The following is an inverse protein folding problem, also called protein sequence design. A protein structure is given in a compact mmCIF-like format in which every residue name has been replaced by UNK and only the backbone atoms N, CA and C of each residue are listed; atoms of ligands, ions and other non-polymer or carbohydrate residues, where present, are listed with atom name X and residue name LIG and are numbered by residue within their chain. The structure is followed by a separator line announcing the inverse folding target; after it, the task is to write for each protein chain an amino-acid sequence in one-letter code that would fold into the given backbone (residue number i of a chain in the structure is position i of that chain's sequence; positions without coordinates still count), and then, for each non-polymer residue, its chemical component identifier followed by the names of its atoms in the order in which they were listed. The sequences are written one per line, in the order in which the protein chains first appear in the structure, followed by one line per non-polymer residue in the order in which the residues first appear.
data_IF_622445602607
#
_entry.id   IF_622445602607
#
_cell.length_a   1.000
_cell.length_b   1.000
_cell.length_c   1.000
_cell.angle_alpha   90.00
_cell.angle_beta   90.00
_cell.angle_gamma   90.00
#
_symmetry.space_group_name_H-M   'P 1'
#
loop_
_entity.id
_entity.type
_entity.pdbx_description
1 polymer ?
#
# COMPACT_ATOMS: atom_id res chain seq x y z
N UNK A 1 -14.30 -19.73 -1.00
CA UNK A 1 -14.54 -18.09 -0.64
C UNK A 1 -15.33 -17.52 -1.17
N UNK A 2 -15.36 -16.57 -2.38
CA UNK A 2 -16.28 -15.89 -3.07
C UNK A 2 -17.72 -15.74 -2.63
N UNK A 3 -18.42 -16.95 -2.78
CA UNK A 3 -19.58 -17.16 -2.15
C UNK A 3 -19.73 -16.69 -0.75
N UNK A 4 -18.83 -17.24 0.31
CA UNK A 4 -18.72 -17.19 1.88
C UNK A 4 -18.89 -15.55 1.84
N UNK A 5 -17.45 -15.00 1.17
CA UNK A 5 -17.81 -13.67 1.46
C UNK A 5 -19.07 -12.81 0.84
N UNK A 6 -19.94 -13.20 -0.58
CA UNK A 6 -21.48 -12.73 -1.03
C UNK A 6 -22.42 -12.90 0.47
N UNK A 7 -21.90 -13.72 1.04
CA UNK A 7 -22.73 -14.42 2.00
C UNK A 7 -22.89 -13.33 3.18
N UNK A 8 -21.46 -13.19 3.90
CA UNK A 8 -21.42 -11.98 4.61
C UNK A 8 -21.84 -11.11 4.60
N UNK A 9 -21.66 -10.41 2.98
CA UNK A 9 -22.15 -8.88 2.39
C UNK A 9 -23.74 -8.93 2.42
N UNK A 10 -23.77 -10.01 2.27
CA UNK A 10 -25.43 -10.15 2.01
C UNK A 10 -26.48 -9.98 3.53
N UNK A 11 -25.76 -10.58 4.47
CA UNK A 11 -25.68 -10.28 5.71
C UNK A 11 -26.05 -8.88 6.56
N UNK A 12 -24.32 -8.38 5.95
CA UNK A 12 -24.44 -6.77 6.37
C UNK A 12 -25.56 -6.22 5.64
N UNK A 13 -25.76 -6.24 4.75
CA UNK A 13 -27.33 -5.53 3.66
C UNK A 13 -27.86 -5.66 4.36
N UNK A 14 -28.61 -6.52 4.89
CA UNK A 14 -29.94 -7.12 5.36
C UNK A 14 -29.86 -6.35 6.79
N UNK A 15 -28.80 -6.27 7.85
CA UNK A 15 -28.36 -5.75 8.87
C UNK A 15 -28.61 -4.25 8.84
N UNK A 16 -28.05 -3.62 8.11
CA UNK A 16 -27.63 -2.21 7.41
C UNK A 16 -29.41 -1.93 7.31
N UNK A 17 -30.30 -2.60 6.08
CA UNK A 17 -31.02 -2.37 6.09
C UNK A 17 -32.26 -2.03 6.94
N UNK A 18 -32.58 -2.73 7.68
CA UNK A 18 -33.06 -2.52 9.09
C UNK A 18 -33.03 -1.70 10.47
N UNK A 19 -31.52 -1.56 10.91
CA UNK A 19 -31.08 -0.23 11.26
C UNK A 19 -30.78 0.32 10.76
N UNK A 20 -30.73 0.63 9.82
CA UNK A 20 -30.42 2.34 9.13
C UNK A 20 -31.32 2.62 8.29
N UNK A 21 -32.45 3.72 8.85
CA UNK A 21 -33.76 4.17 8.26
C UNK A 21 -32.88 5.42 7.42
N UNK A 22 -33.60 5.04 6.00
CA UNK A 22 -33.82 6.13 5.01
C UNK A 22 -32.54 5.75 4.39
N UNK A 23 -31.52 4.86 3.66
CA UNK A 23 -30.74 4.16 2.50
C UNK A 23 -31.49 3.68 2.09
N UNK A 24 -32.58 3.94 0.75
CA UNK A 24 -32.70 2.77 0.18
C UNK A 24 -31.70 1.88 -0.40
N UNK A 25 -31.44 0.46 0.23
CA UNK A 25 -30.26 -0.84 -0.21
C UNK A 25 -30.47 -0.28 -1.51
N UNK A 26 -29.27 -0.09 -2.13
CA UNK A 26 -28.66 0.57 -3.14
C UNK A 26 -29.34 -1.34 -3.74
N UNK A 27 -30.17 -1.17 -4.81
CA UNK A 27 -30.76 -1.98 -5.57
C UNK A 27 -30.45 -2.85 -6.62
N UNK A 28 -29.46 -2.80 -6.48
CA UNK A 28 -28.18 -4.00 -6.99
C UNK A 28 -28.53 -5.19 -6.84
N UNK A 29 -29.11 -5.86 -7.51
CA UNK A 29 -29.53 -7.28 -6.55
C UNK A 29 -28.36 -8.11 -6.99
N UNK A 30 -27.96 -8.37 -5.36
CA UNK A 30 -26.98 -9.47 -5.24
C UNK A 30 -27.07 -10.85 -6.42
N UNK A 31 -26.34 -10.72 -7.22
CA UNK A 31 -26.27 -11.54 -8.20
C UNK A 31 -25.47 -12.48 -7.82
N UNK A 32 -25.88 -13.96 -7.12
CA UNK A 32 -24.66 -14.95 -7.18
C UNK A 32 -25.34 -14.98 -8.32
N UNK A 33 -23.87 -15.10 -8.99
CA UNK A 33 -23.36 -15.64 -10.65
C UNK A 33 -23.86 -16.89 -11.29
N UNK A 34 -25.15 -16.49 -11.71
CA UNK A 34 -26.36 -18.12 -10.80
C UNK A 34 -25.51 -19.18 -12.83
N UNK A 35 -24.81 -18.12 -13.81
CA UNK A 35 -24.75 -18.79 -14.90
C UNK A 35 -23.59 -19.95 -14.75
N UNK A 36 -23.08 -20.26 -14.12
CA UNK A 36 -21.86 -21.56 -13.74
C UNK A 36 -21.38 -21.86 -12.35
N UNK A 37 -22.51 -22.17 -11.47
CA UNK A 37 -22.61 -22.63 -10.34
C UNK A 37 -21.87 -24.01 -10.45
N UNK A 38 -20.62 -24.29 -9.95
CA UNK A 38 -20.23 -25.97 -9.43
C UNK A 38 -21.74 -26.58 -8.62
N UNK A 39 -21.70 -28.09 -9.04
CA UNK A 39 -22.41 -28.93 -8.36
C UNK A 39 -22.26 -28.96 -6.91
N UNK A 40 -21.36 -28.36 -6.51
CA UNK A 40 -20.51 -28.37 -4.86
C UNK A 40 -21.09 -27.39 -4.16
N UNK A 41 -21.37 -25.99 -5.00
CA UNK A 41 -21.47 -25.31 -4.64
C UNK A 41 -23.05 -24.52 -4.63
N UNK A 42 -24.23 -25.24 -5.28
CA UNK A 42 -25.47 -25.27 -5.64
C UNK A 42 -26.26 -25.50 -4.12
N UNK A 43 -26.18 -26.15 -3.96
CA UNK A 43 -26.71 -25.88 -2.39
C UNK A 43 -26.95 -25.07 -1.25
N UNK A 44 -25.49 -24.25 -1.41
CA UNK A 44 -25.27 -23.33 -0.41
C UNK A 44 -25.94 -21.81 -1.67
N UNK A 45 -25.91 -21.95 -2.77
CA UNK A 45 -26.47 -20.36 -3.70
C UNK A 45 -27.51 -20.89 -3.73
N UNK A 46 -28.73 -21.96 -3.78
CA UNK A 46 -29.97 -22.13 -3.61
C UNK A 46 -30.71 -21.76 -2.20
N UNK A 47 -29.70 -22.15 -1.11
CA UNK A 47 -29.81 -21.16 0.46
C UNK A 47 -29.86 -19.69 0.33
N UNK A 48 -28.53 -19.35 -0.12
CA UNK A 48 -28.90 -17.59 -0.40
C UNK A 48 -29.75 -17.09 -1.43
N UNK A 49 -30.17 -17.78 -2.43
CA UNK A 49 -31.47 -17.27 -3.54
C UNK A 49 -32.76 -17.27 -2.53
N UNK A 50 -32.77 -18.01 -1.72
CA UNK A 50 -34.29 -18.23 -1.04
C UNK A 50 -34.07 -16.80 0.37
N UNK A 51 -32.62 -17.08 0.94
CA UNK A 51 -32.28 -15.74 1.76
C UNK A 51 -33.11 -14.82 1.15
N UNK A 52 -32.67 -14.24 0.04
CA UNK A 52 -32.82 -13.11 -1.31
C UNK A 52 -34.22 -12.86 -0.73
N UNK A 53 -34.88 -14.03 -1.72
CA UNK A 53 -36.55 -13.99 -1.49
C UNK A 53 -37.15 -13.76 -0.63
N UNK A 54 -36.54 -14.12 0.96
CA UNK A 54 -37.40 -14.01 2.00
C UNK A 54 -37.21 -12.23 2.72
N UNK A 55 -36.38 -11.85 2.04
CA UNK A 55 -35.66 -10.77 2.12
C UNK A 55 -36.38 -9.65 1.94
N UNK A 56 -36.53 -9.60 0.31
CA UNK A 56 -37.24 -8.71 -0.43
C UNK A 56 -38.91 -8.61 -0.39
N UNK A 57 -39.45 -9.91 0.23
CA UNK A 57 -41.05 -9.85 0.54
C UNK A 57 -40.78 -8.80 1.87
N UNK A 58 -40.36 -8.44 2.63
CA UNK A 58 -40.46 -7.59 3.63
C UNK A 58 -40.34 -6.20 3.16
N UNK A 59 -39.61 -5.63 2.32
CA UNK A 59 -39.29 -4.49 1.95
C UNK A 59 -40.09 -4.41 1.55
N UNK A 60 -41.21 -5.25 0.36
CA UNK A 60 -42.59 -4.61 -0.55
C UNK A 60 -44.13 -4.10 0.11
N UNK A 61 -44.08 -4.67 1.63
CA UNK A 61 -45.27 -4.25 2.34
C UNK A 61 -45.40 -3.18 3.04
N UNK A 62 -44.23 -2.26 3.72
CA UNK A 62 -45.20 -0.97 3.82
C UNK A 62 -43.93 0.20 3.37
N UNK A 63 -44.58 1.37 3.13
CA UNK A 63 -44.08 2.36 3.11
C UNK A 63 -43.43 3.04 4.51
N UNK A 64 -41.82 2.74 4.88
CA UNK A 64 -41.71 3.18 6.23
C UNK A 64 -41.46 4.41 6.13
N UNK A 65 -42.66 5.29 6.95
CA UNK A 65 -42.18 7.13 7.76
C UNK A 65 -42.31 6.97 8.58
N UNK A 66 -41.85 5.67 10.08
CA UNK A 66 -41.68 5.36 11.06
C UNK A 66 -40.38 4.49 11.40
N UNK A 67 -39.59 4.70 11.73
CA UNK A 67 -38.16 4.61 12.25
C UNK A 67 -38.80 3.62 13.53
N UNK A 68 -38.80 2.07 13.90
CA UNK A 68 -37.83 1.56 14.99
C UNK A 68 -38.20 -0.41 14.40
N UNK A 69 -37.18 -0.56 14.64
CA UNK A 69 -36.65 -2.18 14.29
C UNK A 69 -38.08 -3.08 15.04
N UNK A 70 -38.34 -3.39 14.00
CA UNK A 70 -40.10 -4.19 14.48
C UNK A 70 -39.62 -6.02 14.51
N UNK A 71 -40.11 -6.40 15.66
CA UNK A 71 -40.30 -7.78 15.94
C UNK A 71 -40.12 -8.49 14.49
N UNK A 72 -40.65 -8.26 13.52
CA UNK A 72 -41.10 -9.27 12.17
C UNK A 72 -39.83 -9.18 11.46
N UNK A 73 -38.95 -7.96 11.67
CA UNK A 73 -37.61 -7.95 11.02
C UNK A 73 -36.86 -8.87 11.72
N UNK A 74 -36.82 -8.89 13.07
CA UNK A 74 -35.94 -9.66 13.65
C UNK A 74 -35.81 -10.94 13.84
N UNK A 75 -37.07 -11.24 13.60
CA UNK A 75 -37.95 -12.65 13.61
C UNK A 75 -37.22 -13.06 12.03
N UNK A 76 -37.22 -12.53 10.62
CA UNK A 76 -36.57 -13.06 9.35
C UNK A 76 -35.49 -12.74 9.60
N UNK A 77 -34.77 -12.19 10.10
CA UNK A 77 -33.25 -12.41 10.06
C UNK A 77 -32.76 -13.34 10.90
N UNK A 78 -33.49 -13.80 12.05
CA UNK A 78 -33.12 -15.68 12.53
C UNK A 78 -33.41 -16.57 11.26
N UNK A 79 -34.75 -16.51 10.60
CA UNK A 79 -34.82 -17.42 10.01
C UNK A 79 -33.68 -17.51 8.57
N UNK A 80 -33.36 -16.24 8.30
CA UNK A 80 -32.46 -16.32 7.10
C UNK A 80 -30.89 -16.80 7.52
N UNK A 81 -30.45 -16.37 8.66
CA UNK A 81 -29.51 -16.97 9.62
C UNK A 81 -29.39 -18.40 9.72
N UNK A 82 -30.96 -19.28 10.42
CA UNK A 82 -30.95 -20.82 10.51
C UNK A 82 -30.43 -21.19 8.89
N UNK A 83 -31.03 -20.84 7.84
CA UNK A 83 -31.27 -21.25 6.30
C UNK A 83 -29.79 -21.23 5.98
N UNK A 84 -29.36 -20.19 6.26
CA UNK A 84 -27.71 -19.81 6.12
C UNK A 84 -26.86 -21.12 6.67
N UNK A 85 -27.09 -21.04 8.42
CA UNK A 85 -26.17 -21.98 8.57
C UNK A 85 -26.38 -23.55 8.73
N UNK A 86 -27.49 -24.06 7.66
CA UNK A 86 -28.01 -25.15 7.52
C UNK A 86 -27.22 -25.63 6.41
N UNK A 87 -26.77 -24.88 5.42
CA UNK A 87 -26.27 -24.82 4.43
C UNK A 87 -24.78 -25.43 4.44
N UNK A 88 -24.34 -26.64 3.90
CA UNK A 88 -23.49 -27.24 3.91
C UNK A 88 -22.18 -26.68 3.31
N UNK A 89 -21.05 -26.51 3.82
CA UNK A 89 -19.87 -25.72 3.27
C UNK A 89 -18.79 -26.71 2.52
N UNK A 90 -19.13 -25.89 1.45
CA UNK A 90 -18.08 -27.34 0.80
C UNK A 90 -16.90 -27.01 0.82
N UNK A 91 -15.81 -27.53 1.51
CA UNK A 91 -14.78 -27.67 1.91
C UNK A 91 -13.70 -27.91 0.11
N UNK A 92 -13.07 -27.16 -0.11
CA UNK A 92 -12.32 -27.26 -1.26
C UNK A 92 -11.10 -27.64 -0.77
N UNK A 93 -10.47 -28.90 -1.83
CA UNK A 93 -9.26 -29.60 -1.91
C UNK A 93 -8.01 -29.10 -1.50
N UNK A 94 -7.57 -27.45 -2.00
CA UNK A 94 -6.48 -27.10 -1.32
C UNK A 94 -6.48 -26.69 0.21
N UNK A 95 -7.80 -27.09 1.26
CA UNK A 95 -7.24 -27.35 2.37
C UNK A 95 -6.86 -28.50 2.76
N UNK A 96 -7.03 -29.73 2.30
CA UNK A 96 -6.26 -30.59 2.69
C UNK A 96 -5.06 -31.30 1.41
N UNK A 97 -4.45 -30.63 0.53
CA UNK A 97 -3.23 -30.33 -0.13
C UNK A 97 -3.01 -28.89 -1.13
N UNK A 98 -1.73 -28.92 -0.87
CA UNK A 98 -1.12 -27.86 -1.71
C UNK A 98 -1.16 -28.82 -3.51
N UNK A 99 -1.53 -28.06 -4.11
CA UNK A 99 -1.88 -28.53 -5.49
C UNK A 99 -0.60 -27.58 -6.57
N UNK A 100 -0.69 -26.03 -5.99
CA UNK A 100 0.14 -25.24 -6.88
C UNK A 100 0.78 -24.40 -5.68
N UNK A 101 2.18 -24.38 -5.93
CA UNK A 101 2.69 -23.55 -5.01
C UNK A 101 4.00 -22.96 -5.82
N UNK A 102 3.79 -21.38 -5.49
CA UNK A 102 4.57 -20.41 -6.51
C UNK A 102 5.12 -19.18 -5.21
N UNK A 103 6.48 -19.62 -4.89
CA UNK A 103 6.98 -17.89 -4.18
C UNK A 103 8.00 -17.24 -4.63
N UNK A 104 8.28 -16.45 -3.67
CA UNK A 104 8.55 -15.39 -4.29
C UNK A 104 9.89 -14.76 -3.82
N UNK A 105 11.39 -14.52 -4.21
CA UNK A 105 12.58 -14.19 -3.21
C UNK A 105 13.06 -12.93 -3.63
N UNK A 106 12.87 -12.13 -3.22
CA UNK A 106 13.69 -10.76 -2.94
C UNK A 106 14.94 -10.37 -2.24
N UNK A 107 15.64 -9.88 -3.44
CA UNK A 107 17.31 -9.22 -3.31
C UNK A 107 16.98 -7.84 -3.30
N UNK A 108 17.46 -7.18 -2.06
CA UNK A 108 17.64 -5.89 -2.01
C UNK A 108 18.82 -4.80 -2.43
N UNK A 109 19.38 -4.08 -2.62
CA UNK A 109 20.70 -3.60 -2.85
C UNK A 109 20.57 -1.71 -2.15
N UNK A 110 20.78 -0.93 -2.05
CA UNK A 110 22.53 -1.29 -1.00
C UNK A 110 21.91 -2.05 -0.36
N UNK A 111 22.45 -3.41 0.31
CA UNK A 111 22.91 -3.87 2.24
C UNK A 111 23.54 -3.12 3.11
N UNK A 112 23.06 -3.07 4.18
CA UNK A 112 23.91 -2.41 5.24
C UNK A 112 24.96 -3.80 5.24
N UNK A 113 26.35 -2.87 6.00
CA UNK A 113 28.07 -3.86 5.48
C UNK A 113 27.24 -5.01 6.99
N UNK A 114 26.73 -4.61 7.90
CA UNK A 114 26.58 -5.52 8.74
C UNK A 114 24.62 -5.82 9.06
N UNK A 115 24.52 -6.92 9.33
CA UNK A 115 23.36 -7.22 10.24
C UNK A 115 22.55 -5.98 10.87
N UNK A 116 21.79 -5.29 10.84
CA UNK A 116 21.29 -4.46 11.83
C UNK A 116 21.76 -3.28 12.22
N UNK A 117 22.72 -2.47 11.18
CA UNK A 117 22.62 -1.58 10.70
C UNK A 117 22.29 -0.49 10.05
N UNK A 118 21.79 0.62 10.07
CA UNK A 118 21.28 1.89 9.05
C UNK A 118 22.12 1.97 7.79
N UNK A 119 21.39 2.18 6.87
CA UNK A 119 22.30 2.90 5.31
C UNK A 119 22.19 4.50 5.77
N UNK A 120 23.00 4.90 6.33
CA UNK A 120 23.68 6.23 5.87
C UNK A 120 23.55 6.90 4.74
N UNK A 121 22.43 7.82 4.68
CA UNK A 121 22.05 9.30 3.45
C UNK A 121 22.41 10.57 3.31
N UNK A 122 23.31 11.05 2.77
CA UNK A 122 23.45 12.68 2.88
C UNK A 122 22.01 13.26 3.10
N UNK A 123 22.53 14.44 3.56
CA UNK A 123 21.51 15.19 3.80
C UNK A 123 20.78 16.07 2.06
N UNK A 124 19.87 15.75 1.74
CA UNK A 124 19.38 16.65 0.41
C UNK A 124 20.03 15.53 -0.90
N UNK A 125 20.52 14.26 -0.52
CA UNK A 125 20.59 13.47 -1.34
C UNK A 125 19.41 12.30 -1.39
N UNK A 126 19.39 11.65 -2.29
CA UNK A 126 18.89 10.55 -2.59
C UNK A 126 19.35 9.13 -2.67
N UNK A 127 18.60 8.12 -2.29
CA UNK A 127 18.46 6.61 -2.13
C UNK A 127 17.95 5.84 -3.51
N UNK A 128 19.01 5.09 -4.18
CA UNK A 128 18.80 4.53 -5.20
C UNK A 128 18.60 3.19 -4.41
N UNK A 129 17.31 2.71 -4.36
CA UNK A 129 17.18 0.91 -4.38
C UNK A 129 16.72 0.36 -5.48
N UNK A 130 17.80 -0.85 -5.65
CA UNK A 130 17.68 -1.53 -6.90
C UNK A 130 16.82 -3.03 -5.77
N UNK A 131 15.88 -3.47 -6.60
CA UNK A 131 14.85 -4.86 -5.40
C UNK A 131 15.09 -5.48 -6.93
N UNK A 132 15.71 -6.68 -6.81
CA UNK A 132 15.68 -8.03 -7.77
C UNK A 132 14.94 -8.89 -7.00
N UNK A 133 14.09 -9.90 -8.20
CA UNK A 133 13.83 -11.27 -7.20
C UNK A 133 13.66 -12.24 -8.45
N UNK A 134 12.89 -13.42 -7.56
CA UNK A 134 13.12 -14.74 -8.38
C UNK A 134 11.37 -15.07 -7.95
N UNK A 135 11.01 -15.26 -9.17
CA UNK A 135 9.83 -16.41 -9.21
C UNK A 135 10.35 -17.98 -9.13
N UNK A 136 10.09 -18.56 -7.85
CA UNK A 136 10.15 -20.13 -7.66
C UNK A 136 8.62 -20.54 -7.72
N UNK A 137 8.37 -21.78 -8.71
CA UNK A 137 7.70 -22.47 -9.13
C UNK A 137 8.02 -23.79 -8.31
N UNK A 138 6.68 -24.48 -7.97
CA UNK A 138 6.33 -25.75 -7.28
C UNK A 138 6.68 -27.12 -8.52
N UNK A 139 6.37 -28.10 -8.68
CA UNK A 139 6.27 -29.36 -9.84
C UNK A 139 5.71 -29.09 -10.87
N UNK A 140 4.61 -28.31 -10.74
CA UNK A 140 3.84 -27.95 -12.25
C UNK A 140 3.68 -26.48 -12.07
N UNK A 141 4.19 -25.55 -12.60
CA UNK A 141 4.40 -23.74 -12.69
C UNK A 141 3.19 -24.06 -14.27
N UNK A 142 2.14 -23.27 -13.13
CA UNK A 142 0.85 -22.70 -14.52
C UNK A 142 -0.15 -23.50 -14.77
N UNK A 143 -0.42 -24.55 -13.88
CA UNK A 143 -1.27 -25.47 -13.77
C UNK A 143 -2.71 -25.30 -13.50
N UNK A 144 -2.99 -23.79 -12.39
CA UNK A 144 -4.33 -23.72 -11.83
C UNK A 144 -4.06 -21.89 -12.48
N UNK A 145 -3.08 -21.45 -12.31
CA UNK A 145 -2.82 -20.01 -12.60
C UNK A 145 -1.37 -19.99 -12.58
N UNK A 146 -0.75 -18.66 -14.00
CA UNK A 146 0.23 -18.46 -14.19
C UNK A 146 0.58 -16.96 -13.66
N UNK A 147 1.72 -16.51 -13.59
CA UNK A 147 1.97 -15.22 -13.03
C UNK A 147 2.12 -14.47 -14.24
N UNK A 148 1.32 -12.91 -14.61
CA UNK A 148 1.49 -12.12 -15.85
C UNK A 148 2.74 -11.20 -15.20
N UNK A 149 2.55 -10.72 -13.93
CA UNK A 149 3.27 -9.82 -13.84
C UNK A 149 3.99 -9.55 -12.06
N UNK A 150 4.29 -9.14 -11.64
CA UNK A 150 4.91 -8.61 -10.58
C UNK A 150 5.26 -6.71 -10.40
N UNK A 151 4.30 -7.13 -8.91
CA UNK A 151 4.24 -5.24 -8.30
C UNK A 151 5.04 -5.58 -7.20
N UNK A 152 6.28 -4.45 -6.89
CA UNK A 152 7.42 -4.25 -6.56
C UNK A 152 6.78 -2.70 -5.56
N UNK A 153 6.50 -2.57 -3.93
CA UNK A 153 5.93 -1.87 -3.47
C UNK A 153 7.43 -1.44 -2.60
N UNK A 154 7.34 -0.14 -2.47
CA UNK A 154 8.38 0.65 -1.46
C UNK A 154 7.89 1.51 -0.82
N UNK A 155 7.66 1.27 0.58
CA UNK A 155 7.37 2.42 1.40
C UNK A 155 8.31 2.76 2.21
N UNK A 156 8.46 4.24 2.50
CA UNK A 156 9.51 5.08 3.30
C UNK A 156 8.84 5.65 4.26
N UNK A 157 8.85 5.40 5.54
CA UNK A 157 8.20 6.48 6.84
C UNK A 157 9.53 6.77 7.68
N UNK A 158 9.14 8.15 7.99
CA UNK A 158 10.41 8.76 8.98
C UNK A 158 9.86 8.15 10.71
N UNK A 159 10.57 7.41 11.23
CA UNK A 159 10.33 6.72 12.61
C UNK A 159 10.42 8.72 13.56
N UNK A 160 9.51 8.49 14.59
CA UNK A 160 9.67 9.19 15.03
C UNK A 160 10.17 9.33 16.39
N UNK A 161 11.32 9.58 16.71
CA UNK A 161 12.17 9.36 18.11
C UNK A 161 11.85 9.92 19.06
N UNK A 162 10.89 8.81 20.06
CA UNK A 162 10.03 9.35 21.78
C UNK A 162 11.10 10.47 21.98
N UNK A 163 11.47 11.43 21.93
CA UNK A 163 12.76 11.96 22.80
C UNK A 163 11.87 13.51 22.51
N UNK A 164 10.79 13.99 21.85
CA UNK A 164 10.56 15.52 21.67
C UNK A 164 9.11 14.75 21.38
N UNK A 165 8.24 15.19 22.62
CA UNK A 165 6.71 14.69 23.54
C UNK A 165 5.81 15.62 23.06
N UNK A 166 6.68 17.09 23.42
CA UNK A 166 6.48 18.38 23.88
C UNK A 166 6.64 19.42 22.47
N UNK A 167 4.85 19.40 22.02
CA UNK A 167 4.90 20.28 20.34
C UNK A 167 5.21 19.59 19.38
N UNK A 168 4.30 18.99 18.95
CA UNK A 168 4.30 18.26 17.96
C UNK A 168 2.58 18.32 17.16
N UNK A 169 3.08 19.60 16.01
CA UNK A 169 2.10 19.72 15.04
C UNK A 169 1.36 18.44 14.34
N UNK A 170 0.22 18.63 13.99
CA UNK A 170 -0.28 17.53 13.17
C UNK A 170 0.11 17.14 11.70
N UNK A 171 0.75 17.98 11.58
CA UNK A 171 1.56 18.03 9.69
C UNK A 171 2.74 17.31 9.79
N UNK A 172 3.45 17.50 11.10
CA UNK A 172 4.79 16.61 11.54
C UNK A 172 4.43 15.37 11.58
N UNK A 173 3.56 14.57 11.55
CA UNK A 173 3.22 13.14 11.82
C UNK A 173 3.08 12.53 10.31
N UNK A 174 3.84 11.86 10.30
CA UNK A 174 3.81 10.90 9.23
C UNK A 174 4.16 10.85 7.88
N UNK A 175 5.47 11.85 7.44
CA UNK A 175 6.02 11.76 5.98
C UNK A 175 6.35 10.33 5.37
N UNK A 176 5.39 9.69 5.03
CA UNK A 176 4.87 8.35 4.29
C UNK A 176 5.20 8.42 2.90
N UNK A 177 6.22 7.94 2.30
CA UNK A 177 6.28 8.35 0.30
C UNK A 177 6.12 6.45 -0.01
N UNK A 178 5.26 6.33 -0.61
CA UNK A 178 4.99 5.00 -1.26
C UNK A 178 5.10 5.04 -2.75
N UNK A 179 6.17 4.16 -3.38
CA UNK A 179 6.65 3.86 -5.06
C UNK A 179 6.11 2.83 -4.68
N UNK A 180 5.61 2.28 -6.32
CA UNK A 180 5.22 1.34 -7.16
C UNK A 180 5.77 1.47 -8.21
N UNK A 181 5.99 -0.21 -8.41
CA UNK A 181 6.38 -0.49 -9.97
C UNK A 181 5.79 -1.65 -10.61
N UNK A 182 5.15 -2.18 -11.51
CA UNK A 182 4.99 -3.28 -12.53
C UNK A 182 5.53 -3.69 -13.10
N UNK A 183 6.40 -5.35 -12.72
CA UNK A 183 7.43 -5.19 -13.71
C UNK A 183 6.91 -6.71 -14.44
N UNK A 184 7.46 -7.06 -15.69
CA UNK A 184 6.78 -8.52 -16.39
C UNK A 184 8.38 -9.20 -16.09
N UNK A 185 8.25 -10.55 -15.51
CA UNK A 185 9.53 -11.06 -14.97
C UNK A 185 9.68 -12.09 -16.18
N UNK A 186 11.36 -11.95 -16.48
CA UNK A 186 11.61 -12.89 -17.49
C UNK A 186 12.16 -13.79 -17.46
N UNK A 187 12.43 -14.91 -17.88
CA UNK A 187 12.93 -16.38 -17.14
C UNK A 187 12.74 -16.19 -15.64
N UNK A 188 11.40 -16.00 -14.65
CA UNK A 188 11.12 -16.48 -13.33
C UNK A 188 12.24 -14.95 -12.87
N UNK A 189 12.85 -13.95 -13.55
CA UNK A 189 13.92 -13.42 -12.99
C UNK A 189 12.92 -11.42 -13.41
N UNK A 190 13.10 -10.82 -12.15
CA UNK A 190 12.34 -9.56 -12.36
C UNK A 190 14.03 -8.57 -11.18
N UNK A 191 13.34 -7.08 -12.06
CA UNK A 191 14.39 -6.00 -11.21
C UNK A 191 13.56 -4.96 -11.69
N UNK A 192 13.64 -3.88 -10.25
CA UNK A 192 12.70 -2.93 -10.24
C UNK A 192 14.02 -1.71 -9.63
N UNK A 193 13.83 -0.36 -9.84
CA UNK A 193 14.85 0.47 -8.96
C UNK A 193 13.68 1.33 -8.87
N UNK A 194 14.15 1.70 -7.44
CA UNK A 194 13.10 3.44 -6.68
C UNK A 194 14.34 4.66 -6.10
N UNK A 195 14.29 5.36 -6.94
CA UNK A 195 14.95 6.53 -6.39
C UNK A 195 13.82 7.07 -4.76
N UNK A 196 14.52 7.29 -3.60
CA UNK A 196 13.99 7.53 -2.21
C UNK A 196 14.67 8.80 -2.07
N UNK A 197 13.29 9.61 -2.01
CA UNK A 197 13.98 11.30 -1.10
C UNK A 197 13.80 11.20 0.25
N UNK A 198 14.58 12.00 0.72
CA UNK A 198 14.43 12.06 2.54
C UNK A 198 14.73 13.10 2.95
N UNK A 199 13.17 14.34 2.64
CA UNK A 199 13.49 15.94 2.85
C UNK A 199 14.03 16.22 4.33
N UNK A 200 14.27 15.13 5.14
CA UNK A 200 14.48 15.43 6.51
C UNK A 200 14.87 15.20 7.10
N UNK A 201 16.14 15.16 8.06
CA UNK A 201 17.14 13.92 8.90
C UNK A 201 16.17 13.27 10.08
N UNK A 202 16.87 12.23 10.06
CA UNK A 202 15.87 11.33 10.81
C UNK A 202 16.14 10.14 10.49
N UNK A 203 15.57 8.82 10.80
CA UNK A 203 15.46 7.44 11.44
C UNK A 203 14.21 6.97 10.38
N UNK A 204 14.50 6.65 9.18
CA UNK A 204 13.30 5.91 8.18
C UNK A 204 13.55 4.60 8.34
N UNK A 205 12.03 4.22 7.83
CA UNK A 205 12.17 2.23 7.86
C UNK A 205 11.88 2.26 6.30
N UNK A 206 12.02 1.43 5.66
CA UNK A 206 11.68 1.10 4.35
C UNK A 206 11.19 -0.52 4.52
N UNK A 207 9.72 -0.75 3.88
CA UNK A 207 9.53 -1.67 3.41
C UNK A 207 9.45 -1.97 2.29
N UNK A 208 9.84 -2.99 1.61
CA UNK A 208 9.85 -3.71 0.11
C UNK A 208 8.94 -4.88 0.46
N UNK A 209 7.76 -4.63 -0.37
CA UNK A 209 6.83 -5.97 -1.01
C UNK A 209 7.22 -5.94 -2.09
N UNK A 210 6.63 -7.18 -2.28
CA UNK A 210 6.09 -8.06 -3.73
C UNK A 210 4.68 -8.41 -3.65
N UNK A 211 3.94 -8.22 -4.70
CA UNK A 211 2.64 -8.41 -4.90
C UNK A 211 2.65 -9.32 -6.39
N UNK A 212 1.70 -10.17 -6.74
CA UNK A 212 1.83 -10.92 -7.87
C UNK A 212 0.40 -10.53 -8.55
N UNK A 213 0.71 -10.14 -10.06
CA UNK A 213 -0.82 -9.88 -10.80
C UNK A 213 -0.60 -11.13 -11.61
N UNK A 214 -1.37 -11.92 -11.68
CA UNK A 214 -2.18 -13.45 -12.54
C UNK A 214 -2.64 -12.93 -14.13
N UNK A 215 -2.52 -13.92 -15.03
CA UNK A 215 -3.17 -13.66 -16.12
C UNK A 215 -4.67 -13.39 -16.35
N UNK A 216 -5.33 -13.36 -14.95
CA UNK A 216 -6.85 -13.26 -14.97
C UNK A 216 -6.99 -11.40 -14.43
N UNK A 217 -5.97 -10.58 -14.27
CA UNK A 217 -5.40 -9.36 -13.86
C UNK A 217 -5.65 -9.41 -12.03
N UNK A 218 -6.07 -10.25 -11.18
CA UNK A 218 -6.06 -10.45 -10.22
C UNK A 218 -4.46 -10.03 -9.21
N UNK A 219 -4.62 -9.19 -8.25
CA UNK A 219 -3.37 -8.82 -7.75
C UNK A 219 -3.80 -9.95 -5.77
N UNK A 220 -2.55 -10.32 -6.07
CA UNK A 220 -2.24 -11.48 -4.95
C UNK A 220 -1.00 -10.60 -4.07
N UNK A 221 -1.61 -10.03 -2.76
CA UNK A 221 -0.32 -9.41 -2.07
C UNK A 221 -0.05 -10.84 -0.88
N UNK A 222 0.82 -11.68 -1.80
CA UNK A 222 1.32 -12.92 -0.78
C UNK A 222 2.76 -12.84 -1.26
N UNK A 223 3.44 -11.97 -1.73
CA UNK A 223 4.72 -11.86 -1.66
C UNK A 223 5.82 -11.61 -0.12
N UNK A 224 6.95 -12.16 -0.55
CA UNK A 224 7.88 -11.40 0.52
C UNK A 224 7.52 -9.92 0.95
N UNK A 225 8.22 -9.68 2.46
CA UNK A 225 7.91 -8.37 3.05
C UNK A 225 9.30 -8.52 3.76
N UNK A 226 10.33 -7.71 3.22
CA UNK A 226 11.41 -7.30 3.99
C UNK A 226 11.66 -5.63 4.39
N UNK A 227 12.38 -5.46 5.34
CA UNK A 227 12.65 -4.25 5.94
C UNK A 227 13.94 -3.76 5.39
N UNK A 228 13.96 -2.29 5.79
CA UNK A 228 15.51 -1.60 5.67
C UNK A 228 15.64 -0.35 6.66
N UNK A 229 16.66 0.00 7.50
CA UNK A 229 16.59 1.06 8.06
C UNK A 229 17.41 2.38 7.63
N UNK A 230 17.03 3.39 7.18
CA UNK A 230 18.14 4.26 6.54
C UNK A 230 17.94 5.48 7.78
N UNK A 231 19.34 6.01 7.65
CA UNK A 231 19.59 6.88 8.48
C UNK A 231 19.91 8.48 7.83
N UNK A 232 19.16 9.15 8.08
CA UNK A 232 19.92 11.03 7.40
C UNK A 232 20.34 11.65 8.31
N UNK A 233 21.16 12.31 8.22
CA UNK A 233 21.98 13.34 9.32
C UNK A 233 20.57 14.64 9.68
N UNK A 234 20.61 15.02 10.63
CA UNK A 234 19.95 15.71 10.69
C UNK A 234 21.13 17.50 10.59
N UNK A 235 20.72 18.46 10.02
CA UNK A 235 21.58 19.56 8.97
C UNK A 235 21.23 19.76 10.92
N UNK A 236 22.67 20.52 11.25
CA UNK A 236 22.68 20.66 12.70
C UNK A 236 23.05 22.58 12.50
N UNK A 237 22.03 23.19 12.76
CA UNK A 237 22.02 24.47 12.34
C UNK A 237 23.09 25.09 13.42
N UNK A 238 24.70 25.32 12.51
CA UNK A 238 25.68 25.55 13.11
C UNK A 238 24.96 27.10 14.18
N UNK A 239 24.55 26.77 15.53
CA UNK A 239 24.51 28.13 16.82
C UNK A 239 26.32 28.83 16.37
N UNK A 240 25.90 30.19 15.93
CA UNK A 240 27.69 30.69 15.59
C UNK A 240 28.09 30.69 16.92
N UNK A 241 29.67 30.27 17.65
CA UNK A 241 30.47 30.26 18.47
C UNK A 241 30.03 31.59 19.64
N UNK A 242 29.59 31.39 20.39
CA UNK A 242 29.39 32.72 20.89
C UNK A 242 30.61 32.44 22.04
N UNK A 243 31.82 33.25 21.48
CA UNK A 243 32.69 33.46 22.23
C UNK A 243 32.37 33.92 23.58
N UNK A 244 32.28 33.40 25.15
CA UNK A 244 32.55 33.95 26.66
C UNK A 244 33.19 34.90 26.13
N UNK A 245 32.73 36.59 26.36
CA UNK A 245 33.32 37.35 26.81
C UNK A 245 33.09 38.44 26.18
N UNK A 246 32.41 38.78 24.66
CA UNK A 246 32.00 39.63 23.80
C UNK A 246 30.91 40.07 23.97
N UNK A 247 30.69 41.68 24.31
CA UNK A 247 29.19 42.00 24.38
C UNK A 247 28.55 42.36 23.14
N UNK A 248 27.16 41.77 23.62
CA UNK A 248 26.37 41.61 22.35
C UNK A 248 26.29 43.18 22.12
N UNK A 249 27.07 43.48 20.95
CA UNK A 249 26.49 44.50 19.56
C UNK A 249 27.65 43.73 18.37
N UNK A 250 27.07 43.27 17.76
CA UNK A 250 27.38 43.14 16.08
C UNK A 250 26.04 43.62 15.17
N UNK A 251 25.88 44.85 15.29
CA UNK A 251 24.99 45.40 13.59
C UNK A 251 25.93 44.12 12.95
N UNK A 252 25.02 43.73 11.90
CA UNK A 252 25.19 43.16 10.18
C UNK A 252 25.49 44.44 9.80
N UNK A 253 27.04 44.10 9.30
CA UNK A 253 27.44 44.70 7.88
C UNK A 253 27.39 43.85 7.13
N UNK A 254 26.43 43.74 6.41
CA UNK A 254 26.50 43.16 4.87
C UNK A 254 27.54 43.91 4.15
N UNK A 255 28.45 43.19 3.32
CA UNK A 255 29.15 43.29 2.47
C UNK A 255 28.77 43.11 1.33
N UNK A 256 28.30 43.98 0.20
CA UNK A 256 28.23 43.76 -1.02
C UNK A 256 29.71 42.56 -1.64
N UNK A 257 28.93 41.61 -2.18
CA UNK A 257 29.89 40.55 -3.05
C UNK A 257 30.77 41.51 -4.17
N UNK A 258 31.57 41.91 -3.93
CA UNK A 258 31.95 42.55 -5.15
C UNK A 258 32.91 41.19 -6.41
N UNK A 259 32.11 41.30 -7.50
CA UNK A 259 32.45 40.36 -8.56
C UNK A 259 33.80 40.48 -9.41
N UNK A 260 34.84 40.26 -8.90
CA UNK A 260 35.84 40.54 -10.12
C UNK A 260 37.06 39.93 -9.78
N UNK A 261 36.96 38.79 -10.29
CA UNK A 261 38.09 37.40 -10.70
C UNK A 261 38.11 37.99 -12.36
N UNK A 262 39.16 38.87 -12.58
CA UNK A 262 39.43 38.95 -14.36
C UNK A 262 40.66 38.77 -14.78
N UNK A 263 40.89 37.08 -14.97
CA UNK A 263 42.12 36.21 -15.38
C UNK A 263 42.65 37.67 -16.60
N UNK A 264 43.87 37.87 -16.35
CA UNK A 264 44.52 39.30 -16.94
C UNK A 264 45.50 37.92 -18.14
N UNK A 265 45.28 38.24 -19.51
CA UNK A 265 46.43 38.21 -20.64
C UNK A 265 46.80 39.00 -21.46
N UNK A 266 47.93 39.06 -21.66
CA UNK A 266 48.46 40.06 -22.39
C UNK A 266 48.47 40.72 -23.78
N UNK A 267 48.86 41.47 -24.38
CA UNK A 267 48.74 42.17 -25.96
C UNK A 267 49.34 41.22 -26.62
N UNK A 268 49.01 41.31 -27.89
CA UNK A 268 49.75 41.44 -29.27
C UNK A 268 49.02 42.38 -30.15
N UNK A 269 49.98 43.38 -30.13
CA UNK A 269 49.32 44.01 -32.15
C UNK A 269 49.45 43.74 -33.16
N UNK A 270 48.71 43.81 -34.15
CA UNK A 270 49.15 44.28 -35.62
C UNK A 270 48.33 44.64 -36.23
N UNK A 271 48.48 46.10 -36.77
CA UNK A 271 47.61 47.11 -37.64
C UNK A 271 47.20 46.50 -38.94
N UNK A 272 46.08 46.98 -39.68
CA UNK A 272 46.35 47.18 -40.50
C UNK A 272 45.29 47.99 -41.46
N UNK A 273 44.36 48.94 -41.53
CA UNK A 273 44.09 49.49 -42.83
C UNK A 273 42.21 49.06 -43.74
N UNK A 274 41.62 49.84 -43.65
CA UNK A 274 40.61 50.44 -44.95
C UNK A 274 40.14 49.16 -45.67
N UNK A 275 39.16 49.41 -45.99
CA UNK A 275 38.42 50.35 -46.85
C UNK A 275 36.41 50.03 -46.32
#
# INVERSE_FOLDING_TARGET
MQILQQMCVMLEQYVDSICVSGSAVKDDPIEFGSKNVRLELQQLVKACEHAVKIAQNLNNEEPVSTCTITHRQVEVLKVIVDLITKASLPVPRYFFQVLQSTSVKLAISPQPRVLGEFISVQAGSQLAVKVEGVVQHGTQPGLFRKIKEVVVTVTSQLQNSQKNKEILDPKLLEQVSVLSQTVTPHNDFFAAQFLLAFPRGGQYLLVVEASVIDENSNAWKTGPRSTLTVKVPEETKLTPIAVPGMANNANVILMPEDSLFTRGHLKKDVNKTQH
#
